data_IF_851891825825
#
_entry.id   IF_851891825825
#
_cell.length_a   1.000
_cell.length_b   1.000
_cell.length_c   1.000
_cell.angle_alpha   90.00
_cell.angle_beta   90.00
_cell.angle_gamma   90.00
#
_symmetry.space_group_name_H-M   'P 1'
#
loop_
_entity.id
_entity.type
_entity.pdbx_description
1 polymer ?
#
# COMPACT_ATOMS: atom_id res chain seq x y z
N UNK A 1 37.13 -46.61 -44.73
CA UNK A 1 36.73 -46.04 -43.24
C UNK A 1 36.83 -45.09 -42.86
N UNK A 2 35.24 -44.71 -42.71
CA UNK A 2 34.88 -43.07 -41.98
C UNK A 2 34.39 -43.04 -40.40
N UNK A 3 35.29 -43.35 -39.74
CA UNK A 3 34.58 -42.91 -38.45
C UNK A 3 34.12 -41.57 -38.06
N UNK A 4 32.22 -41.91 -37.94
CA UNK A 4 31.39 -40.48 -37.73
C UNK A 4 31.59 -40.25 -36.23
N UNK A 5 32.05 -38.72 -35.58
CA UNK A 5 31.58 -38.37 -34.36
C UNK A 5 30.75 -38.08 -34.49
N UNK A 6 29.79 -38.27 -33.19
CA UNK A 6 28.43 -38.29 -32.60
C UNK A 6 28.81 -36.96 -31.66
N UNK A 7 28.63 -35.70 -31.99
CA UNK A 7 28.63 -34.72 -30.66
C UNK A 7 27.15 -34.78 -29.97
N UNK A 8 27.38 -35.20 -28.44
CA UNK A 8 26.03 -35.20 -28.19
C UNK A 8 26.01 -33.55 -27.43
N UNK A 9 25.03 -33.02 -27.81
CA UNK A 9 24.60 -31.70 -27.27
C UNK A 9 23.94 -31.64 -25.70
N UNK A 10 24.54 -31.33 -24.43
CA UNK A 10 24.24 -31.44 -23.63
C UNK A 10 22.94 -30.19 -23.85
N UNK A 11 21.75 -30.18 -23.47
CA UNK A 11 20.67 -29.07 -23.88
C UNK A 11 20.99 -28.81 -22.14
N UNK A 12 21.37 -27.04 -21.85
CA UNK A 12 21.41 -26.71 -20.24
C UNK A 12 19.58 -25.98 -20.04
N UNK A 13 18.97 -27.09 -19.37
CA UNK A 13 17.40 -26.53 -19.33
C UNK A 13 17.41 -25.66 -18.22
N UNK A 14 17.17 -24.34 -18.47
CA UNK A 14 17.06 -23.52 -17.65
C UNK A 14 15.98 -23.06 -16.89
N UNK A 15 16.04 -23.73 -15.80
CA UNK A 15 14.66 -23.52 -14.72
C UNK A 15 14.40 -22.33 -14.31
N UNK A 16 13.27 -21.64 -15.31
CA UNK A 16 12.82 -20.33 -14.57
C UNK A 16 12.20 -20.61 -13.34
N UNK A 17 12.48 -20.68 -12.08
CA UNK A 17 12.19 -20.20 -10.63
C UNK A 17 11.34 -18.92 -10.87
N UNK A 18 10.00 -19.09 -11.40
CA UNK A 18 8.38 -18.30 -10.83
C UNK A 18 8.88 -17.67 -9.53
N UNK A 19 9.64 -16.92 -8.87
CA UNK A 19 9.11 -16.60 -7.63
C UNK A 19 7.51 -16.23 -7.25
N UNK A 20 7.19 -17.17 -6.39
CA UNK A 20 5.59 -16.40 -6.07
C UNK A 20 5.69 -15.77 -5.35
N UNK A 21 5.30 -14.32 -5.85
CA UNK A 21 5.46 -12.89 -5.22
C UNK A 21 3.96 -13.28 -4.03
N UNK A 22 3.75 -13.28 -2.97
CA UNK A 22 2.87 -13.21 -1.90
C UNK A 22 2.00 -12.60 -2.40
N UNK A 23 0.72 -12.19 -3.27
CA UNK A 23 -0.53 -11.84 -4.31
C UNK A 23 -1.06 -11.48 -2.69
N UNK A 24 -0.88 -10.28 -2.38
CA UNK A 24 -2.18 -9.63 -1.73
C UNK A 24 -3.22 -9.69 -2.36
N UNK A 25 -4.23 -10.12 -1.18
CA UNK A 25 -5.59 -10.07 -1.35
C UNK A 25 -6.26 -9.11 -1.02
N UNK A 26 -8.16 -8.62 -1.59
CA UNK A 26 -8.59 -7.44 -0.96
C UNK A 26 -9.67 -8.32 -0.22
N UNK A 27 -10.42 -7.89 0.50
CA UNK A 27 -11.50 -8.01 2.02
C UNK A 27 -12.28 -9.32 1.14
N UNK A 28 -12.62 -9.41 0.40
CA UNK A 28 -13.20 -10.12 -0.49
C UNK A 28 -12.48 -11.29 -1.55
N UNK A 29 -11.35 -11.33 -1.17
CA UNK A 29 -10.57 -12.67 -1.57
C UNK A 29 -9.88 -12.68 -3.40
N UNK A 30 -10.05 -11.26 -4.16
CA UNK A 30 -9.70 -10.78 -4.80
C UNK A 30 -8.23 -10.47 -5.04
N UNK A 31 -7.62 -11.01 -6.10
CA UNK A 31 -6.09 -10.63 -6.50
C UNK A 31 -5.76 -8.98 -6.44
N UNK A 32 -5.25 -8.26 -5.54
CA UNK A 32 -5.24 -7.19 -5.14
C UNK A 32 -3.63 -7.10 -5.82
N UNK A 33 -3.50 -6.52 -7.13
CA UNK A 33 -1.97 -5.86 -7.30
C UNK A 33 -1.28 -4.60 -7.18
N UNK A 34 -1.59 -3.78 -6.33
CA UNK A 34 -1.37 -2.36 -6.20
C UNK A 34 0.22 -1.88 -7.16
N UNK A 35 1.00 -2.50 -7.31
CA UNK A 35 1.77 -2.47 -7.98
C UNK A 35 2.35 -3.68 -9.58
N UNK A 36 1.34 -4.32 -9.58
CA UNK A 36 1.09 -4.66 -10.96
C UNK A 36 0.49 -3.52 -11.99
N UNK A 37 0.97 -3.43 -13.10
CA UNK A 37 0.31 -2.62 -14.57
C UNK A 37 -0.82 -2.89 -14.46
N UNK A 38 -1.81 -1.71 -14.74
CA UNK A 38 -2.91 -1.69 -14.45
C UNK A 38 -3.45 0.40 -14.47
N UNK A 39 -4.64 -0.20 -15.50
CA UNK A 39 -4.85 1.20 -15.70
C UNK A 39 -3.72 2.44 -16.53
N UNK A 40 -3.72 3.62 -16.10
CA UNK A 40 -2.45 4.73 -16.33
C UNK A 40 -1.58 5.01 -15.17
N UNK A 41 -2.04 4.81 -13.69
CA UNK A 41 -1.74 5.24 -12.64
C UNK A 41 -2.44 4.34 -11.51
N UNK A 42 -1.73 3.63 -10.52
CA UNK A 42 -2.68 2.82 -9.33
C UNK A 42 -2.34 4.23 -7.95
N UNK A 43 -3.37 4.45 -7.60
CA UNK A 43 -3.23 4.77 -6.28
C UNK A 43 -3.18 3.96 -4.72
N UNK A 44 -1.98 4.02 -3.81
CA UNK A 44 -2.51 3.19 -2.71
C UNK A 44 -2.40 4.14 -1.97
N UNK A 45 -3.35 3.93 -0.87
CA UNK A 45 -4.36 4.76 0.17
C UNK A 45 -3.83 3.62 1.81
N UNK A 46 -2.85 4.42 2.43
CA UNK A 46 -2.31 3.78 3.66
C UNK A 46 -3.23 4.38 4.62
N UNK A 47 -4.40 3.95 5.21
CA UNK A 47 -5.27 3.67 6.55
C UNK A 47 -5.28 3.43 7.90
N UNK A 48 -6.40 3.39 8.71
CA UNK A 48 -6.12 2.37 10.09
C UNK A 48 -7.72 2.58 10.71
N UNK A 49 -8.29 2.12 10.97
CA UNK A 49 -9.73 1.98 11.65
C UNK A 49 -9.82 2.83 12.46
N UNK A 50 -8.81 2.79 13.46
CA UNK A 50 -8.98 3.65 14.86
C UNK A 50 -7.85 4.92 14.91
N UNK A 51 -7.46 5.51 13.71
CA UNK A 51 -7.02 6.83 13.21
C UNK A 51 -7.94 7.73 13.12
N UNK A 52 -7.71 9.14 13.92
CA UNK A 52 -8.36 10.00 13.43
C UNK A 52 -8.40 10.86 12.27
N UNK A 53 -7.22 10.95 12.42
CA UNK A 53 -6.55 11.39 10.68
C UNK A 53 -6.94 10.89 9.86
N UNK A 54 -6.94 9.65 9.40
CA UNK A 54 -6.91 8.68 8.70
C UNK A 54 -8.97 9.04 8.40
N UNK A 55 -9.02 8.80 9.13
CA UNK A 55 -10.88 8.80 9.45
C UNK A 55 -11.11 10.25 8.54
N UNK A 56 -10.89 11.49 9.18
CA UNK A 56 -11.30 12.52 8.99
C UNK A 56 -10.94 13.04 7.04
N UNK A 57 -9.99 12.35 6.62
CA UNK A 57 -9.17 12.34 5.47
C UNK A 57 -10.57 11.25 4.34
N UNK A 58 -11.44 10.71 4.81
CA UNK A 58 -12.27 9.59 4.01
C UNK A 58 -13.16 10.40 2.88
N UNK A 59 -13.80 11.61 3.22
CA UNK A 59 -14.49 12.39 2.13
C UNK A 59 -13.39 12.60 0.78
N UNK A 60 -12.23 13.39 1.28
CA UNK A 60 -11.53 13.58 0.44
C UNK A 60 -10.73 12.78 -0.50
N UNK A 61 -10.40 11.66 0.49
CA UNK A 61 -9.90 10.27 -0.77
C UNK A 61 -11.09 9.86 -1.24
N UNK A 62 -12.69 9.78 -0.85
CA UNK A 62 -13.24 9.47 -2.13
C UNK A 62 -13.57 10.40 -3.47
N UNK A 63 -13.71 11.40 -2.89
CA UNK A 63 -13.44 12.89 -3.92
C UNK A 63 -12.30 12.15 -5.41
N UNK A 64 -11.39 12.38 -4.78
CA UNK A 64 -9.97 12.02 -5.47
C UNK A 64 -10.30 10.63 -6.10
N UNK A 65 -10.47 9.53 -5.54
CA UNK A 65 -10.81 8.22 -6.29
C UNK A 65 -11.53 8.04 -7.38
N UNK A 66 -12.91 8.86 -7.36
CA UNK A 66 -14.35 9.17 -8.00
C UNK A 66 -13.82 9.86 -9.38
N UNK A 67 -13.33 11.01 -9.21
CA UNK A 67 -12.66 12.12 -9.89
C UNK A 67 -11.46 11.61 -10.99
N UNK A 68 -10.79 10.77 -10.04
CA UNK A 68 -9.84 9.94 -11.39
C UNK A 68 -9.77 8.67 -11.60
N UNK A 69 -10.87 7.97 -11.37
CA UNK A 69 -11.62 6.74 -12.21
C UNK A 69 -11.54 6.80 -13.25
N UNK A 70 -12.18 7.47 -14.38
CA UNK A 70 -12.48 7.81 -15.23
C UNK A 70 -11.32 8.27 -16.05
N UNK A 71 -10.55 8.66 -15.61
CA UNK A 71 -9.22 9.33 -16.09
C UNK A 71 -8.07 7.83 -16.08
N UNK A 72 -8.81 6.74 -15.70
CA UNK A 72 -7.86 5.56 -15.95
C UNK A 72 -6.87 5.69 -14.83
N UNK A 73 -7.26 6.41 -13.45
CA UNK A 73 -6.78 6.02 -12.11
C UNK A 73 -7.41 4.78 -11.41
N UNK A 74 -6.79 3.75 -11.09
CA UNK A 74 -7.14 3.11 -9.43
C UNK A 74 -6.65 3.42 -8.44
N UNK A 75 -7.53 3.18 -7.46
CA UNK A 75 -7.41 3.55 -5.97
C UNK A 75 -7.61 2.21 -5.36
N UNK A 76 -6.84 1.89 -4.20
CA UNK A 76 -6.91 0.82 -3.41
C UNK A 76 -6.75 1.16 -1.83
N UNK A 77 -7.13 0.72 -0.81
CA UNK A 77 -6.74 1.08 0.19
C UNK A 77 -5.98 -0.21 0.86
N UNK A 78 -5.16 0.43 1.78
CA UNK A 78 -4.27 -0.80 2.53
C UNK A 78 -4.71 -0.37 4.21
N UNK A 79 -5.07 -1.28 4.75
CA UNK A 79 -5.66 -1.04 6.22
C UNK A 79 -4.30 -1.87 6.92
N UNK A 80 -3.42 -0.48 7.89
CA UNK A 80 -2.51 -1.29 8.34
C UNK A 80 -2.68 -1.32 10.14
N UNK A 81 -3.58 -1.80 10.34
CA UNK A 81 -4.67 -1.87 11.87
C UNK A 81 -3.55 -3.56 11.98
N UNK A 82 -2.91 -3.72 13.27
CA UNK A 82 -2.36 -5.17 13.89
C UNK A 82 -3.59 -5.31 14.32
N UNK A 83 -4.20 -6.78 13.45
CA UNK A 83 -5.42 -7.66 14.16
C UNK A 83 -6.78 -7.04 13.62
N UNK A 84 -6.82 -6.16 12.61
CA UNK A 84 -8.02 -6.12 12.32
C UNK A 84 -8.44 -7.64 11.41
N UNK A 85 -9.84 -7.56 11.09
CA UNK A 85 -10.44 -8.88 10.55
C UNK A 85 -10.89 -7.79 9.26
N UNK A 86 -11.49 -8.58 7.83
CA UNK A 86 -11.91 -8.17 7.12
C UNK A 86 -13.49 -7.81 7.75
N UNK A 87 -14.49 -8.44 8.17
CA UNK A 87 -15.88 -7.46 9.10
C UNK A 87 -15.49 -6.23 9.40
N UNK A 88 -14.47 -6.20 10.37
CA UNK A 88 -14.05 -4.57 10.93
C UNK A 88 -13.88 -3.75 10.05
N UNK A 89 -13.33 -4.31 9.06
CA UNK A 89 -12.45 -3.49 7.49
C UNK A 89 -13.89 -3.11 6.56
N UNK A 90 -14.85 -3.98 6.41
CA UNK A 90 -16.09 -4.01 6.08
C UNK A 90 -17.15 -2.73 6.19
N UNK A 91 -16.84 -2.94 7.91
CA UNK A 91 -17.77 -1.79 8.71
C UNK A 91 -17.86 -0.26 8.81
N UNK A 92 -15.75 -0.39 8.45
CA UNK A 92 -14.74 0.75 8.14
C UNK A 92 -15.44 1.13 7.45
N UNK A 93 -15.30 0.98 6.24
CA UNK A 93 -15.52 1.14 4.62
C UNK A 93 -17.19 1.53 4.90
N UNK A 94 -18.39 0.96 5.29
CA UNK A 94 -19.58 1.42 5.03
C UNK A 94 -19.64 2.97 5.95
N UNK A 95 -19.24 2.77 7.34
CA UNK A 95 -18.91 3.96 8.28
C UNK A 95 -18.74 5.51 7.67
N UNK A 96 -17.18 4.91 6.52
CA UNK A 96 -16.72 5.86 6.26
C UNK A 96 -17.31 6.31 4.57
N UNK A 97 -18.04 5.59 4.08
CA UNK A 97 -18.75 5.65 2.83
C UNK A 97 -17.58 5.37 1.64
N UNK A 98 -16.41 4.06 1.77
CA UNK A 98 -15.49 3.98 0.74
C UNK A 98 -15.83 3.37 -0.13
N UNK A 99 -17.03 3.42 -0.80
CA UNK A 99 -18.21 2.94 -1.56
C UNK A 99 -16.92 2.31 -3.12
N UNK A 100 -16.96 1.41 -3.77
CA UNK A 100 -16.14 0.77 -5.17
C UNK A 100 -14.80 0.81 -4.71
N UNK A 101 -14.04 1.07 -3.89
CA UNK A 101 -12.49 1.06 -4.15
C UNK A 101 -12.10 -0.30 -3.07
N UNK A 102 -11.04 -1.06 -3.80
CA UNK A 102 -10.91 -2.21 -3.66
C UNK A 102 -9.86 -2.16 -1.99
N UNK A 103 -9.97 -3.03 -0.96
CA UNK A 103 -9.72 -2.99 -0.03
C UNK A 103 -8.50 -3.79 0.60
N UNK A 104 -7.17 -4.06 0.96
CA UNK A 104 -6.72 -4.99 1.83
C UNK A 104 -6.32 -4.96 3.20
N UNK A 105 -6.09 -5.65 3.88
CA UNK A 105 -5.43 -5.95 5.21
C UNK A 105 -3.87 -6.34 4.69
N UNK A 106 -3.11 -5.11 5.25
CA UNK A 106 -1.53 -5.42 5.07
C UNK A 106 -0.87 -5.83 6.47
N UNK A 107 -1.44 -7.38 7.08
CA UNK A 107 -0.78 -7.79 8.48
C UNK A 107 0.36 -7.87 8.27
N UNK A 108 1.26 -8.29 7.03
CA UNK A 108 2.46 -8.60 7.20
C UNK A 108 3.49 -6.74 6.55
N UNK A 109 2.50 -6.27 5.98
CA UNK A 109 3.17 -4.63 6.14
C UNK A 109 3.89 -5.12 4.74
N UNK A 110 3.81 -6.13 3.83
CA UNK A 110 4.24 -5.91 3.28
C UNK A 110 3.94 -4.73 1.73
N UNK A 111 2.62 -4.19 1.93
CA UNK A 111 2.48 -3.34 0.74
C UNK A 111 3.40 -1.97 1.34
N UNK A 112 3.39 -1.50 2.91
CA UNK A 112 3.92 -0.71 3.31
C UNK A 112 5.42 -0.57 3.04
N UNK A 113 5.89 -1.89 3.69
CA UNK A 113 7.65 -1.88 3.65
C UNK A 113 7.64 -1.45 1.95
N UNK A 114 6.81 -2.11 0.88
CA UNK A 114 7.58 -1.39 -0.46
C UNK A 114 7.12 -0.43 -0.54
N UNK A 115 6.55 0.31 -0.59
CA UNK A 115 5.71 1.39 -0.36
C UNK A 115 6.72 2.28 0.38
N UNK A 116 6.87 2.13 1.12
CA UNK A 116 8.21 3.02 2.45
C UNK A 116 7.13 4.10 3.06
N UNK A 117 6.34 3.02 3.29
CA UNK A 117 4.82 4.14 3.79
C UNK A 117 5.16 4.03 5.81
N UNK A 118 4.76 4.79 6.71
CA UNK A 118 5.59 5.01 7.89
C UNK A 118 4.15 5.32 8.96
N UNK A 119 3.16 6.42 8.04
CA UNK A 119 2.10 7.03 8.44
C UNK A 119 0.95 6.39 7.85
N UNK A 120 0.19 6.80 8.55
CA UNK A 120 -1.19 6.65 8.30
C UNK A 120 -1.99 7.83 8.60
N UNK A 121 -3.19 8.86 7.80
CA UNK A 121 -3.11 8.35 5.70
C UNK A 121 -1.91 8.85 5.10
N UNK A 122 -1.45 8.10 4.43
CA UNK A 122 -0.57 7.63 3.14
C UNK A 122 -1.10 7.81 1.97
N UNK A 123 -0.55 8.19 0.89
CA UNK A 123 -0.56 7.99 -0.37
C UNK A 123 0.25 7.36 -1.29
N UNK A 124 0.62 6.48 -1.78
CA UNK A 124 1.24 6.61 -3.05
C UNK A 124 0.69 6.14 -4.25
N UNK A 125 1.42 6.76 -5.25
CA UNK A 125 1.30 6.75 -6.70
C UNK A 125 2.30 5.62 -7.42
N UNK A 126 1.97 4.62 -8.73
CA UNK A 126 2.83 3.78 -9.09
C UNK A 126 2.14 3.90 -10.19
N UNK A 127 3.15 3.79 -11.21
CA UNK A 127 3.17 3.80 -12.66
C UNK A 127 2.73 2.52 -12.92
N UNK A 128 2.33 1.78 -14.37
CA UNK A 128 1.88 0.37 -15.05
C UNK A 128 3.05 -0.42 -14.87
N UNK A 129 4.25 0.31 -14.76
CA UNK A 129 5.74 -0.33 -14.81
C UNK A 129 5.89 -1.08 -13.21
N UNK A 130 5.15 -0.52 -12.38
CA UNK A 130 5.17 -0.82 -11.14
C UNK A 130 6.65 0.47 -10.20
N UNK A 131 6.83 1.40 -10.82
CA UNK A 131 7.46 2.12 -10.29
C UNK A 131 6.37 3.24 -9.04
N UNK A 132 7.41 3.97 -8.16
CA UNK A 132 6.64 4.91 -7.09
C UNK A 132 7.05 6.24 -8.03
N UNK A 133 5.77 6.99 -8.45
CA UNK A 133 6.31 8.10 -8.74
C UNK A 133 6.08 9.44 -7.76
N UNK A 134 4.91 8.86 -6.81
CA UNK A 134 4.30 10.04 -5.66
C UNK A 134 4.38 9.36 -4.12
N UNK A 135 5.15 9.70 -2.96
CA UNK A 135 4.78 8.77 -1.89
C UNK A 135 4.26 10.36 -0.68
N UNK A 136 3.54 10.10 -0.08
CA UNK A 136 3.10 11.16 0.78
C UNK A 136 1.68 11.21 1.42
N UNK A 137 1.62 12.69 1.80
CA UNK A 137 0.47 12.96 2.58
C UNK A 137 -0.45 13.44 1.30
N UNK A 138 -2.02 13.53 1.61
CA UNK A 138 -3.15 13.55 0.63
C UNK A 138 -2.70 15.04 0.04
N UNK A 139 -2.95 16.13 0.94
CA UNK A 139 -2.74 17.49 0.80
C UNK A 139 -2.42 18.28 2.01
N UNK A 140 -2.27 19.30 2.34
CA UNK A 140 -1.54 19.78 3.78
C UNK A 140 -3.11 20.46 4.59
N UNK A 141 -4.39 19.63 5.17
CA UNK A 141 -4.67 20.23 5.85
C UNK A 141 -4.99 19.93 7.43
N UNK A 142 -3.55 19.54 7.18
CA UNK A 142 -3.15 19.19 9.10
C UNK A 142 -1.39 20.04 9.13
N UNK A 143 -1.64 21.13 9.49
CA UNK A 143 -0.20 22.08 9.70
C UNK A 143 0.61 20.96 10.80
N UNK A 144 -0.03 20.61 12.01
CA UNK A 144 0.66 19.40 13.18
C UNK A 144 -0.19 18.50 13.27
N UNK A 145 -0.03 17.82 14.11
CA UNK A 145 -1.20 16.68 14.70
C UNK A 145 -2.21 17.02 15.71
N UNK A 146 -3.29 16.81 15.04
CA UNK A 146 -4.11 17.34 15.94
C UNK A 146 -4.60 18.88 15.46
N UNK A 147 -4.39 19.62 14.71
CA UNK A 147 -4.32 20.97 14.47
C UNK A 147 -4.61 20.75 12.78
N UNK A 148 -6.06 20.81 12.42
CA UNK A 148 -6.46 20.96 11.04
C UNK A 148 -6.67 22.09 10.42
N UNK A 149 -6.07 23.25 9.39
CA UNK A 149 -6.13 24.36 8.95
C UNK A 149 -7.71 24.22 8.45
N UNK A 150 -8.12 25.84 8.19
CA UNK A 150 -9.11 25.90 8.33
C UNK A 150 -9.50 25.83 6.35
N UNK A 151 -8.36 26.18 5.50
CA UNK A 151 -8.24 26.16 4.34
C UNK A 151 -7.09 24.88 3.86
N UNK A 152 -7.50 24.12 3.14
CA UNK A 152 -6.31 23.09 2.04
C UNK A 152 -5.58 24.41 1.02
N UNK A 153 -4.60 24.65 1.10
CA UNK A 153 -3.93 25.13 0.41
C UNK A 153 -2.96 24.47 -0.49
N UNK A 154 -2.46 23.53 -0.70
CA UNK A 154 -1.78 22.49 -1.40
C UNK A 154 -2.19 20.98 -1.52
N UNK A 155 -2.47 20.80 -2.68
CA UNK A 155 -3.01 19.61 -3.04
C UNK A 155 -2.68 18.46 -3.88
N UNK A 156 -1.45 17.78 -2.87
CA UNK A 156 -0.35 16.96 -3.35
C UNK A 156 0.00 15.97 -3.88
N UNK A 157 -1.28 14.88 -3.73
CA UNK A 157 -1.74 14.18 -4.02
C UNK A 157 -2.32 14.28 -5.74
N UNK A 158 -3.49 15.21 -5.63
CA UNK A 158 -3.70 15.62 -6.82
C UNK A 158 -3.07 16.40 -8.21
N UNK A 159 -2.37 16.92 -7.37
CA UNK A 159 -0.97 17.76 -8.56
C UNK A 159 -0.15 16.23 -8.87
N UNK A 160 0.40 15.60 -7.91
CA UNK A 160 1.09 14.79 -8.48
C UNK A 160 0.45 13.63 -9.73
N UNK A 161 -1.02 13.49 -9.61
CA UNK A 161 -1.65 12.58 -10.55
C UNK A 161 -2.03 13.46 -11.86
N UNK A 162 -2.02 15.08 -11.31
CA UNK A 162 -2.61 15.50 -13.35
C UNK A 162 -1.16 15.94 -13.66
N UNK A 163 0.17 15.26 -12.80
CA UNK A 163 1.45 15.74 -14.04
C UNK A 163 1.12 14.23 -14.24
N UNK A 164 1.01 13.16 -13.86
CA UNK A 164 1.61 11.76 -14.01
C UNK A 164 0.49 11.70 -15.27
N UNK A 165 -0.31 11.95 -15.16
CA UNK A 165 -1.54 11.52 -16.32
C UNK A 165 -1.44 12.64 -17.69
N UNK A 166 -0.80 13.74 -17.00
CA UNK A 166 0.11 14.87 -18.56
C UNK A 166 0.90 14.55 -18.76
N UNK A 167 2.02 13.23 -18.70
CA UNK A 167 3.13 13.13 -18.93
C UNK A 167 4.39 13.93 -18.35
N UNK A 168 4.00 14.64 -17.72
CA UNK A 168 4.68 15.43 -17.02
C UNK A 168 5.97 14.68 -15.77
N UNK A 169 6.78 15.29 -15.21
CA UNK A 169 7.46 15.17 -14.24
C UNK A 169 6.26 15.68 -12.86
N UNK A 170 6.35 14.74 -11.56
CA UNK A 170 5.71 15.30 -10.59
C UNK A 170 6.33 16.42 -10.24
N UNK A 171 5.74 17.61 -9.61
CA UNK A 171 6.56 18.54 -8.96
C UNK A 171 7.27 18.45 -7.27
N UNK A 172 6.35 17.47 -6.31
CA UNK A 172 7.27 17.02 -5.70
C UNK A 172 6.86 15.33 -5.28
N UNK A 173 7.84 14.55 -5.30
CA UNK A 173 7.41 13.34 -5.69
C UNK A 173 7.48 12.64 -4.25
N UNK A 174 7.72 13.51 -3.56
CA UNK A 174 7.79 12.93 -1.98
C UNK A 174 7.48 13.83 -1.29
N UNK A 175 6.30 13.73 -0.25
CA UNK A 175 6.15 14.87 0.95
C UNK A 175 5.56 14.06 2.41
N UNK A 176 5.71 14.42 3.29
CA UNK A 176 5.79 14.52 4.70
C UNK A 176 4.42 14.35 4.87
N UNK A 177 3.58 12.86 5.56
CA UNK A 177 2.63 12.63 5.68
C UNK A 177 2.52 12.83 7.46
N UNK A 178 1.36 13.24 7.73
CA UNK A 178 1.34 13.61 9.24
C UNK A 178 -0.09 12.46 9.71
N UNK A 179 -0.02 11.60 10.74
CA UNK A 179 -0.79 11.24 11.05
C UNK A 179 -0.99 10.25 12.18
N UNK A 180 -0.95 8.68 12.28
CA UNK A 180 -0.39 7.56 13.28
C UNK A 180 0.31 6.81 12.78
N UNK A 181 1.01 6.22 13.94
CA UNK A 181 2.59 5.51 13.13
C UNK A 181 1.82 3.77 12.59
N UNK A 182 1.82 3.91 11.80
CA UNK A 182 2.00 2.04 10.88
C UNK A 182 3.17 1.43 11.95
N UNK A 183 2.67 0.56 13.01
CA UNK A 183 3.05 -0.07 14.26
C UNK A 183 4.09 -1.59 13.45
N UNK A 184 4.83 -1.48 13.37
CA UNK A 184 5.27 -2.96 13.47
C UNK A 184 4.84 -4.44 14.52
N UNK A 185 4.29 -5.21 13.81
CA UNK A 185 4.14 -6.51 15.06
C UNK A 185 5.26 -6.38 15.84
N UNK A 186 5.30 -6.30 17.29
CA UNK A 186 6.60 -6.75 18.05
C UNK A 186 6.85 -8.43 18.18
N UNK A 187 7.61 -9.04 17.21
CA UNK A 187 8.33 -10.43 17.35
C UNK A 187 8.80 -10.43 18.39
N UNK A 188 7.84 -10.08 19.52
CA UNK A 188 8.38 -10.76 20.68
C UNK A 188 8.78 -12.45 20.25
N UNK A 189 10.10 -12.70 20.30
CA UNK A 189 11.19 -14.23 20.46
C UNK A 189 10.23 -15.16 21.13
N UNK A 190 9.65 -15.81 20.86
CA UNK A 190 8.93 -16.74 21.85
C UNK A 190 9.88 -18.22 22.48
N UNK A 191 11.22 -16.79 22.44
CA UNK A 191 12.23 -17.74 23.13
C UNK A 191 12.77 -17.22 24.56
N UNK A 192 12.07 -16.28 25.05
CA UNK A 192 11.52 -16.10 26.86
C UNK A 192 10.63 -16.47 27.28
N UNK A 193 10.29 -17.23 27.38
CA UNK A 193 9.58 -18.21 27.95
C UNK A 193 9.91 -19.82 28.56
N UNK A 194 11.08 -19.69 28.67
CA UNK A 194 12.01 -20.38 29.28
C UNK A 194 11.32 -20.72 30.85
N UNK A 195 10.87 -21.65 31.49
CA UNK A 195 10.80 -21.48 32.89
C UNK A 195 11.98 -21.12 33.98
N UNK A 196 11.77 -20.45 34.59
CA UNK A 196 12.72 -20.09 35.72
C UNK A 196 12.56 -21.24 36.61
N UNK A 197 13.52 -21.81 36.94
CA UNK A 197 13.31 -23.04 37.56
C UNK A 197 12.79 -22.69 39.48
N UNK A 198 11.73 -23.65 39.66
CA UNK A 198 11.08 -22.82 41.07
C UNK A 198 12.36 -23.22 41.98
N UNK A 199 12.50 -22.54 43.31
CA UNK A 199 13.25 -23.50 44.42
C UNK A 199 12.21 -24.48 44.51
N UNK A 200 12.87 -25.73 45.21
CA UNK A 200 12.55 -26.87 46.00
C UNK A 200 12.43 -26.28 47.50
N UNK A 201 11.61 -26.61 48.12
CA UNK A 201 11.68 -26.64 49.96
C UNK A 201 12.37 -27.02 50.35
#
# INVERSE_FOLDING_TARGET
MRRGRVLLGAGVAILLTASASGQTRDIDGRSLAPFAPAGKANVLLFVQTDCPISNSYAPEIQRICKAYESRGVRCSLAYEDVRVDAAAVRKHMKDFSFSNIAAAIDDSRALADRARATITPAAVVVDPRGAVLYRGRIDNLYASLGKPRRNVTEHDLTDALDAILAGKPVPKPETEALGCFITRPSTRSASSLRARPQPKP
#
